data_IF_046617829253
#
_entry.id   IF_046617829253
#
_cell.length_a   1.000
_cell.length_b   1.000
_cell.length_c   1.000
_cell.angle_alpha   90.00
_cell.angle_beta   90.00
_cell.angle_gamma   90.00
#
_symmetry.space_group_name_H-M   'P 1'
#
loop_
_entity.id
_entity.type
_entity.pdbx_description
1 polymer ?
#
# COMPACT_ATOMS: atom_id res chain seq x y z
N UNK A 1 27.03 -13.76 -14.11
CA UNK A 1 28.12 -13.22 -14.50
C UNK A 1 28.74 -13.67 -15.88
N UNK A 2 28.80 -14.93 -15.96
CA UNK A 2 29.69 -15.76 -17.37
C UNK A 2 28.63 -15.34 -18.27
N UNK A 3 27.52 -15.64 -17.94
CA UNK A 3 26.55 -15.40 -19.84
C UNK A 3 26.14 -14.07 -19.93
N UNK A 4 26.36 -12.66 -19.36
CA UNK A 4 26.37 -11.74 -20.24
C UNK A 4 27.60 -11.46 -20.37
N UNK A 5 28.55 -12.08 -20.27
CA UNK A 5 29.87 -11.74 -20.93
C UNK A 5 29.57 -12.20 -22.13
N UNK A 6 29.36 -13.53 -22.51
CA UNK A 6 29.24 -14.21 -23.48
C UNK A 6 28.11 -13.45 -25.00
N UNK A 7 27.51 -12.43 -24.58
CA UNK A 7 26.78 -12.18 -25.41
C UNK A 7 27.41 -11.34 -26.80
N UNK A 8 27.30 -11.83 -27.76
CA UNK A 8 28.39 -11.55 -28.83
C UNK A 8 28.03 -9.54 -29.07
N UNK A 9 26.89 -9.08 -29.46
CA UNK A 9 26.34 -7.59 -29.40
C UNK A 9 26.47 -6.80 -28.33
N UNK A 10 27.34 -5.46 -28.63
CA UNK A 10 28.17 -5.34 -28.09
C UNK A 10 27.03 -4.48 -26.84
N UNK A 11 25.75 -3.77 -27.34
CA UNK A 11 24.92 -3.24 -27.01
C UNK A 11 23.68 -3.91 -25.96
N UNK A 12 23.65 -5.14 -26.69
CA UNK A 12 22.86 -5.89 -25.66
C UNK A 12 23.51 -6.36 -24.44
N UNK A 13 24.76 -6.73 -24.61
CA UNK A 13 25.40 -7.25 -23.50
C UNK A 13 25.32 -5.84 -22.84
N UNK A 14 25.68 -4.60 -23.15
CA UNK A 14 25.72 -3.58 -22.20
C UNK A 14 24.35 -3.81 -21.35
N UNK A 15 23.12 -3.38 -22.21
CA UNK A 15 21.56 -3.49 -21.89
C UNK A 15 21.62 -4.92 -20.37
N UNK A 16 22.36 -5.91 -20.83
CA UNK A 16 21.93 -7.01 -19.74
C UNK A 16 22.20 -6.75 -18.45
N UNK A 17 23.83 -5.95 -18.74
CA UNK A 17 24.55 -5.90 -17.82
C UNK A 17 24.18 -5.06 -17.20
N UNK A 18 23.60 -3.46 -17.78
CA UNK A 18 22.37 -2.75 -16.69
C UNK A 18 21.35 -3.26 -16.00
N UNK A 19 20.77 -4.27 -16.43
CA UNK A 19 19.22 -4.99 -15.93
C UNK A 19 20.20 -5.82 -14.84
N UNK A 20 20.90 -6.82 -14.88
CA UNK A 20 21.37 -7.66 -14.25
C UNK A 20 21.97 -6.64 -12.81
N UNK A 21 22.81 -5.06 -13.10
CA UNK A 21 23.12 -4.20 -12.13
C UNK A 21 22.33 -3.75 -11.02
N UNK A 22 21.27 -3.29 -11.94
CA UNK A 22 20.19 -2.69 -11.18
C UNK A 22 19.29 -3.77 -10.26
N UNK A 23 19.11 -5.41 -10.75
CA UNK A 23 18.97 -6.38 -9.91
C UNK A 23 19.41 -6.82 -8.60
N UNK A 24 20.88 -6.47 -8.83
CA UNK A 24 21.68 -6.70 -7.47
C UNK A 24 21.37 -5.48 -6.56
N UNK A 25 21.88 -4.47 -7.30
CA UNK A 25 21.06 -3.17 -6.07
C UNK A 25 20.04 -3.32 -5.59
N UNK A 26 19.22 -3.74 -6.32
CA UNK A 26 17.44 -4.24 -5.57
C UNK A 26 18.02 -5.44 -4.14
N UNK A 27 18.70 -6.16 -4.55
CA UNK A 27 18.75 -7.43 -3.74
C UNK A 27 19.95 -6.81 -2.32
N UNK A 28 21.02 -6.01 -2.48
CA UNK A 28 21.59 -5.04 -1.63
C UNK A 28 20.88 -4.13 -0.91
N UNK A 29 19.64 -3.28 -1.27
CA UNK A 29 18.70 -2.75 -0.70
C UNK A 29 17.80 -3.85 0.35
N UNK A 30 17.59 -4.91 -0.45
CA UNK A 30 16.58 -5.54 0.43
C UNK A 30 17.21 -6.45 1.72
N UNK A 31 18.40 -7.42 1.30
CA UNK A 31 19.33 -7.75 2.73
C UNK A 31 19.85 -6.08 3.65
N UNK A 32 20.03 -5.59 2.98
CA UNK A 32 20.26 -3.69 3.97
C UNK A 32 18.93 -3.82 5.17
N UNK A 33 17.61 -3.43 4.45
CA UNK A 33 16.54 -3.71 5.36
C UNK A 33 16.11 -4.82 6.21
N UNK A 34 16.65 -6.14 5.81
CA UNK A 34 16.23 -7.20 6.55
C UNK A 34 17.53 -7.21 7.79
N UNK A 35 18.59 -6.47 7.63
CA UNK A 35 20.10 -7.02 8.46
C UNK A 35 19.40 -5.64 9.60
N UNK A 36 19.44 -4.42 8.81
CA UNK A 36 18.55 -3.09 9.85
C UNK A 36 17.25 -3.82 10.95
N UNK A 37 16.63 -4.74 10.10
CA UNK A 37 15.49 -5.18 10.92
C UNK A 37 15.46 -6.19 12.03
N UNK A 38 16.44 -6.74 11.95
CA UNK A 38 17.05 -8.52 12.47
C UNK A 38 18.34 -6.83 13.69
N UNK A 39 18.71 -6.42 13.35
CA UNK A 39 19.26 -5.47 14.46
C UNK A 39 17.95 -4.79 15.23
N UNK A 40 17.04 -4.36 14.83
CA UNK A 40 16.40 -3.47 15.94
C UNK A 40 15.41 -4.56 16.62
N UNK A 41 15.30 -5.63 16.25
CA UNK A 41 14.54 -7.03 16.87
C UNK A 41 15.27 -7.65 17.75
N UNK A 42 16.57 -7.72 17.69
CA UNK A 42 17.36 -8.07 18.70
C UNK A 42 17.86 -6.96 19.61
N UNK A 43 17.71 -5.58 19.38
CA UNK A 43 18.11 -4.58 20.36
C UNK A 43 16.30 -4.46 21.50
N UNK A 44 14.94 -4.42 20.72
CA UNK A 44 13.84 -4.83 21.22
C UNK A 44 13.87 -6.20 22.27
N UNK A 45 14.77 -7.14 21.95
CA UNK A 45 14.67 -8.17 22.55
C UNK A 45 15.18 -8.30 24.04
N UNK A 46 15.88 -7.30 24.13
CA UNK A 46 16.31 -6.84 25.14
C UNK A 46 18.21 -7.08 25.04
N UNK A 47 18.85 -6.91 23.60
CA UNK A 47 20.54 -7.62 23.45
C UNK A 47 21.25 -5.70 23.67
N UNK A 48 22.33 -5.73 23.81
CA UNK A 48 23.22 -4.49 23.98
C UNK A 48 23.90 -4.79 22.61
N UNK A 49 23.84 -3.23 22.22
CA UNK A 49 25.05 -3.45 20.95
C UNK A 49 26.47 -3.96 21.31
N UNK A 50 26.69 -3.91 22.56
CA UNK A 50 28.26 -4.94 22.87
C UNK A 50 27.83 -6.34 22.52
N UNK A 51 26.66 -6.70 23.00
CA UNK A 51 26.40 -8.55 22.16
C UNK A 51 26.14 -8.58 21.21
N UNK A 52 25.44 -7.84 20.49
CA UNK A 52 25.08 -7.64 18.80
C UNK A 52 26.64 -7.68 18.26
N UNK A 53 27.24 -6.65 18.58
CA UNK A 53 28.29 -6.09 18.14
C UNK A 53 29.65 -7.85 18.47
N UNK A 54 29.43 -8.38 19.15
CA UNK A 54 29.98 -9.19 19.61
C UNK A 54 30.11 -11.03 18.89
N UNK A 55 28.42 -10.70 18.64
CA UNK A 55 28.16 -12.04 17.76
C UNK A 55 27.78 -11.84 16.07
N UNK A 56 27.85 -10.33 15.46
CA UNK A 56 28.45 -10.10 14.58
C UNK A 56 29.96 -10.00 14.03
N UNK A 57 30.68 -10.27 14.85
CA UNK A 57 32.64 -10.46 14.99
C UNK A 57 32.26 -8.52 14.55
N UNK A 58 31.62 -7.49 14.49
CA UNK A 58 31.76 -6.22 14.13
C UNK A 58 32.20 -5.22 15.41
N UNK A 59 32.47 -4.13 15.90
CA UNK A 59 32.43 -2.93 16.47
C UNK A 59 31.45 -2.57 16.69
N UNK A 60 31.14 -1.99 18.30
CA UNK A 60 30.02 -1.22 18.27
C UNK A 60 29.33 0.10 17.41
N UNK A 61 30.63 0.93 17.33
CA UNK A 61 29.86 1.78 16.14
C UNK A 61 29.76 1.26 14.85
N UNK A 62 30.12 0.01 14.63
CA UNK A 62 29.45 -0.39 12.87
C UNK A 62 28.22 -0.75 13.49
N UNK A 63 27.33 -1.66 14.29
CA UNK A 63 26.52 -2.10 14.79
C UNK A 63 25.37 -0.73 14.62
N UNK A 64 25.55 0.24 15.16
CA UNK A 64 25.13 1.83 14.73
C UNK A 64 25.12 2.06 13.47
N UNK A 65 26.17 1.83 12.75
CA UNK A 65 25.72 2.75 11.31
C UNK A 65 25.10 1.39 10.57
N UNK A 66 25.33 -0.12 10.72
CA UNK A 66 24.10 -1.11 10.22
C UNK A 66 22.70 -1.10 10.67
N UNK A 67 22.40 -0.34 11.78
CA UNK A 67 21.55 -0.22 12.31
C UNK A 67 20.46 0.84 11.67
N UNK A 68 21.35 1.74 11.56
CA UNK A 68 21.04 3.06 10.30
C UNK A 68 20.84 2.97 8.98
N UNK A 69 21.53 2.08 8.42
CA UNK A 69 21.80 2.16 6.72
C UNK A 69 21.07 0.80 6.64
N UNK A 70 20.70 1.67 4.99
CA UNK A 70 19.45 0.91 3.79
C UNK A 70 18.37 1.72 4.73
N UNK A 71 17.31 0.98 3.75
CA UNK A 71 15.80 1.71 3.70
C UNK A 71 15.30 0.83 4.80
N UNK A 72 14.49 1.82 5.58
CA UNK A 72 13.01 1.14 6.82
C UNK A 72 13.11 -0.17 6.86
N UNK A 73 12.67 -0.79 7.76
CA UNK A 73 11.68 -1.86 7.97
C UNK A 73 10.36 -2.06 7.13
N UNK A 74 9.56 -1.05 7.21
CA UNK A 74 8.43 -0.40 7.24
C UNK A 74 8.45 -0.91 5.26
N UNK A 75 9.46 -0.58 4.53
CA UNK A 75 9.35 -0.97 2.99
C UNK A 75 9.01 -2.09 2.75
N UNK A 76 9.05 -3.29 3.14
CA UNK A 76 8.52 -4.55 2.98
C UNK A 76 6.68 -4.45 3.12
N UNK A 77 6.54 -3.39 3.69
CA UNK A 77 4.92 -2.97 3.66
C UNK A 77 4.18 -3.50 2.27
N UNK A 78 5.52 -2.62 1.80
CA UNK A 78 4.71 -2.28 -0.05
C UNK A 78 5.53 -3.23 -0.73
N UNK A 79 6.70 -3.38 -0.83
CA UNK A 79 7.60 -4.32 -1.45
C UNK A 79 8.89 -4.14 -1.65
N UNK A 80 9.14 -4.85 -2.62
CA UNK A 80 10.84 -4.81 -2.39
C UNK A 80 11.39 -3.94 -3.50
N UNK A 81 10.63 -3.58 -5.00
CA UNK A 81 10.32 -3.22 -5.83
C UNK A 81 10.09 -1.76 -6.32
N UNK A 82 9.56 -1.74 -7.72
CA UNK A 82 8.95 -0.65 -8.04
C UNK A 82 7.60 -0.94 -7.81
N UNK A 83 6.89 -0.41 -7.28
CA UNK A 83 5.19 -0.51 -6.59
C UNK A 83 4.12 0.29 -7.91
N UNK A 84 2.67 -0.77 -8.43
CA UNK A 84 2.06 -0.18 -8.97
C UNK A 84 0.99 -0.35 -8.12
N UNK A 85 0.36 1.44 -8.53
CA UNK A 85 -1.09 1.76 -7.85
C UNK A 85 -2.16 1.93 -8.99
N UNK A 86 -2.84 1.28 -8.93
CA UNK A 86 -4.14 1.13 -9.79
C UNK A 86 -5.06 2.19 -9.73
N UNK A 87 -5.35 3.05 -9.75
CA UNK A 87 -6.66 3.93 -9.80
C UNK A 87 -7.80 3.60 -9.82
N UNK A 88 -8.90 3.92 -9.62
CA UNK A 88 -10.10 3.55 -10.33
C UNK A 88 -11.10 4.75 -11.26
N UNK A 89 -10.63 4.60 -12.20
CA UNK A 89 -11.36 4.67 -13.62
C UNK A 89 -12.73 4.76 -13.43
N UNK A 90 -13.45 6.44 -13.68
CA UNK A 90 -14.82 6.46 -14.00
C UNK A 90 -15.35 6.56 -15.32
N UNK A 91 -15.99 6.55 -15.89
CA UNK A 91 -16.55 7.15 -17.36
C UNK A 91 -16.93 8.65 -17.16
N UNK A 92 -16.56 9.14 -18.46
CA UNK A 92 -16.27 10.64 -18.50
C UNK A 92 -17.79 10.84 -18.68
N UNK A 93 -18.45 12.15 -17.61
CA UNK A 93 -19.73 12.37 -17.47
C UNK A 93 -20.03 12.93 -18.77
N UNK A 94 -21.73 12.72 -19.54
CA UNK A 94 -21.75 13.32 -20.50
C UNK A 94 -21.76 13.02 -21.80
N UNK A 95 -20.98 11.73 -21.75
CA UNK A 95 -20.77 10.79 -22.76
C UNK A 95 -21.21 9.71 -22.68
N UNK A 96 -22.19 9.42 -23.96
CA UNK A 96 -22.84 8.46 -24.02
C UNK A 96 -21.29 6.75 -24.63
N UNK A 97 -22.32 5.90 -24.69
CA UNK A 97 -21.23 4.24 -24.94
C UNK A 97 -21.00 4.87 -26.35
N UNK A 98 -20.98 5.24 -27.68
CA UNK A 98 -21.32 5.24 -28.20
C UNK A 98 -20.54 6.52 -28.95
N UNK A 99 -20.22 7.50 -28.08
CA UNK A 99 -19.24 8.93 -28.14
C UNK A 99 -17.73 8.34 -27.69
N UNK A 100 -17.59 7.09 -26.99
CA UNK A 100 -16.31 6.23 -26.58
C UNK A 100 -15.77 7.32 -25.66
N UNK A 101 -16.05 7.12 -24.55
CA UNK A 101 -16.03 7.85 -23.49
C UNK A 101 -14.57 7.46 -22.67
N UNK A 102 -13.46 8.08 -22.34
CA UNK A 102 -12.63 8.48 -21.46
C UNK A 102 -12.52 7.63 -20.25
N UNK A 103 -11.29 7.64 -20.11
CA UNK A 103 -11.35 7.09 -18.05
C UNK A 103 -11.11 8.01 -17.75
N UNK A 104 -11.77 8.58 -16.92
CA UNK A 104 -11.18 9.84 -16.07
C UNK A 104 -11.22 9.45 -14.35
N UNK A 105 -9.77 10.20 -13.77
CA UNK A 105 -9.32 9.83 -12.08
C UNK A 105 -10.03 11.11 -11.60
N UNK A 106 -10.11 10.75 -10.51
CA UNK A 106 -10.80 12.34 -9.47
C UNK A 106 -9.16 12.61 -9.39
N UNK A 107 -9.83 13.80 -8.87
CA UNK A 107 -8.42 14.81 -8.25
C UNK A 107 -7.95 13.99 -7.10
N UNK A 108 -8.82 13.60 -6.11
CA UNK A 108 -8.29 13.03 -4.95
C UNK A 108 -8.47 11.58 -5.11
N UNK A 109 -8.16 11.02 -6.18
CA UNK A 109 -7.19 9.68 -6.28
C UNK A 109 -5.90 9.96 -6.57
N UNK A 110 -5.65 10.66 -8.06
CA UNK A 110 -4.22 11.61 -8.24
C UNK A 110 -3.47 12.09 -6.38
N UNK A 111 -4.15 12.87 -5.93
CA UNK A 111 -3.37 13.26 -4.80
C UNK A 111 -3.11 12.06 -3.54
N UNK A 112 -3.84 10.86 -3.97
CA UNK A 112 -3.54 9.66 -3.09
C UNK A 112 -2.18 9.26 -3.72
N UNK A 113 -2.31 8.94 -5.57
CA UNK A 113 -1.32 8.49 -5.88
C UNK A 113 0.37 9.46 -5.23
N UNK A 114 0.08 10.78 -5.75
CA UNK A 114 1.50 11.33 -4.97
C UNK A 114 1.47 11.60 -3.90
N UNK A 115 0.96 11.10 -2.87
CA UNK A 115 0.88 11.07 -1.48
C UNK A 115 2.09 9.55 -1.24
N UNK A 116 1.11 8.75 -1.92
CA UNK A 116 2.01 7.31 -2.03
C UNK A 116 3.29 7.54 -2.49
N UNK A 117 3.33 8.11 -3.63
CA UNK A 117 4.73 8.17 -4.23
C UNK A 117 5.87 8.54 -3.70
N UNK A 118 5.51 9.98 -2.75
CA UNK A 118 6.13 10.64 -1.66
C UNK A 118 7.13 9.49 -0.63
N UNK A 119 5.38 9.25 -0.04
CA UNK A 119 6.12 7.63 1.14
C UNK A 119 6.96 6.97 0.37
N UNK A 120 6.63 6.67 -0.48
CA UNK A 120 7.48 4.83 -1.00
C UNK A 120 8.82 5.76 -1.80
N UNK A 121 9.08 6.89 -1.90
CA UNK A 121 10.23 7.26 -2.25
C UNK A 121 11.20 7.61 -0.88
N UNK A 122 10.34 7.67 0.22
CA UNK A 122 11.48 7.99 1.54
C UNK A 122 11.79 6.82 1.89
N UNK A 123 11.03 5.56 1.23
CA UNK A 123 11.54 4.29 1.41
C UNK A 123 13.07 3.83 0.22
N UNK A 124 13.10 4.62 -0.42
CA UNK A 124 13.45 4.17 -1.91
C UNK A 124 12.98 2.89 -2.84
N UNK A 125 11.29 2.86 -2.73
CA UNK A 125 10.84 2.19 -3.28
C UNK A 125 10.42 3.09 -4.63
N UNK A 126 10.38 3.03 -5.97
CA UNK A 126 10.08 4.05 -7.33
C UNK A 126 8.59 3.46 -7.39
N UNK A 127 7.75 4.18 -7.77
CA UNK A 127 6.00 4.00 -7.83
C UNK A 127 5.63 4.55 -9.48
N UNK A 128 4.55 3.96 -9.84
CA UNK A 128 4.02 4.23 -11.29
C UNK A 128 2.46 4.05 -11.24
N UNK A 129 1.69 4.66 -11.78
CA UNK A 129 0.48 4.67 -11.38
C UNK A 129 -0.49 4.10 -12.98
N UNK A 130 -1.76 3.42 -13.27
CA UNK A 130 -2.60 2.75 -13.82
C UNK A 130 -3.76 2.81 -13.70
N UNK A 131 -4.38 3.47 -14.35
CA UNK A 131 -6.06 3.39 -14.18
C UNK A 131 -6.84 2.65 -14.70
N UNK A 132 -7.43 1.39 -13.78
CA UNK A 132 -8.39 0.73 -13.88
C UNK A 132 -9.46 1.05 -14.54
N UNK A 133 -9.66 0.70 -16.22
CA UNK A 133 -11.01 1.18 -16.95
C UNK A 133 -12.38 0.94 -16.63
N UNK A 134 -13.03 1.88 -16.87
CA UNK A 134 -14.52 1.51 -16.09
C UNK A 134 -14.96 0.46 -16.46
N UNK A 135 -14.51 -0.62 -17.00
CA UNK A 135 -15.48 -2.15 -16.77
C UNK A 135 -14.19 -2.98 -15.63
N UNK A 136 -13.76 -2.43 -15.46
CA UNK A 136 -13.24 -2.59 -13.41
C UNK A 136 -12.47 -3.29 -13.48
N UNK A 137 -11.45 -4.30 -14.48
CA UNK A 137 -11.00 -5.73 -14.97
C UNK A 137 -9.40 -4.88 -14.76
N UNK A 138 -9.02 -4.91 -13.50
CA UNK A 138 -8.17 -5.12 -12.77
C UNK A 138 -6.66 -6.63 -12.70
N UNK A 139 -5.68 -6.44 -13.02
CA UNK A 139 -5.09 -7.85 -12.88
C UNK A 139 -4.20 -7.88 -11.00
N UNK A 140 -5.15 -8.19 -10.08
CA UNK A 140 -4.83 -8.48 -9.17
C UNK A 140 -3.28 -9.32 -8.50
N UNK A 141 -3.42 -9.72 -9.98
CA UNK A 141 -1.82 -11.37 -9.67
C UNK A 141 -0.63 -10.37 -9.87
N UNK A 142 -0.13 -9.54 -9.18
CA UNK A 142 0.82 -8.56 -9.22
C UNK A 142 2.03 -8.50 -8.30
N UNK A 143 3.00 -8.37 -7.97
CA UNK A 143 3.61 -8.31 -6.79
C UNK A 143 4.06 -6.83 -6.37
N UNK A 144 4.45 -6.00 -5.52
CA UNK A 144 4.50 -5.12 -4.99
C UNK A 144 2.86 -4.09 -5.68
N UNK A 145 1.94 -4.36 -5.46
CA UNK A 145 0.88 -3.52 -5.66
C UNK A 145 -0.55 -2.91 -4.77
N UNK A 146 -0.62 -1.82 -5.31
CA UNK A 146 -1.68 -0.94 -4.02
C UNK A 146 -3.02 -0.79 -5.23
N UNK A 147 -3.99 -0.97 -4.76
CA UNK A 147 -5.02 -0.82 -5.44
C UNK A 147 -5.96 0.39 -4.28
N UNK A 148 -6.25 1.54 -5.48
CA UNK A 148 -7.13 2.55 -4.94
C UNK A 148 -8.34 2.78 -5.55
N UNK A 149 -9.16 1.97 -5.18
CA UNK A 149 -10.41 1.93 -5.65
C UNK A 149 -11.46 1.31 -4.92
N UNK A 150 -12.66 2.16 -5.14
CA UNK A 150 -13.96 1.56 -4.55
C UNK A 150 -14.58 0.19 -5.17
N UNK A 151 -15.31 -0.65 -4.41
CA UNK A 151 -15.65 -1.93 -4.91
C UNK A 151 -16.65 -1.68 -5.87
N UNK A 152 -17.64 -1.14 -6.27
CA UNK A 152 -18.34 -0.26 -6.92
C UNK A 152 -17.66 0.10 -8.35
N UNK A 153 -16.37 -0.19 -8.30
CA UNK A 153 -15.78 0.23 -9.91
C UNK A 153 -15.44 -1.20 -10.18
N UNK A 154 -15.11 -1.81 -9.80
CA UNK A 154 -14.27 -3.14 -9.83
C UNK A 154 -15.23 -4.35 -9.48
N UNK A 155 -15.74 -5.01 -10.09
CA UNK A 155 -16.45 -6.30 -9.32
C UNK A 155 -15.48 -7.71 -8.84
N UNK A 156 -14.45 -7.25 -9.73
CA UNK A 156 -13.27 -8.39 -9.50
C UNK A 156 -12.91 -8.23 -8.24
N UNK A 157 -12.61 -6.50 -7.51
CA UNK A 157 -12.69 -5.74 -6.39
C UNK A 157 -13.61 -6.52 -5.18
N UNK A 158 -14.95 -6.54 -5.25
CA UNK A 158 -15.67 -6.23 -4.67
C UNK A 158 -16.10 -8.08 -4.37
N UNK A 159 -15.73 -9.00 -5.08
CA UNK A 159 -15.36 -10.12 -5.24
C UNK A 159 -14.32 -10.86 -3.99
N UNK A 160 -13.64 -10.27 -4.56
CA UNK A 160 -12.22 -10.19 -3.19
C UNK A 160 -12.67 -10.16 -1.81
N UNK A 161 -13.25 -8.50 -1.91
CA UNK A 161 -14.03 -8.13 -0.33
C UNK A 161 -14.71 -9.20 0.54
N UNK A 162 -15.66 -10.08 -0.48
CA UNK A 162 -16.50 -10.82 0.03
C UNK A 162 -15.54 -12.10 0.77
N UNK A 163 -14.53 -12.17 0.57
CA UNK A 163 -13.71 -12.91 1.34
C UNK A 163 -12.92 -12.26 2.58
N UNK A 164 -13.51 -11.21 2.89
CA UNK A 164 -12.94 -10.43 4.21
C UNK A 164 -14.18 -10.68 5.15
N UNK A 165 -14.03 -11.75 6.20
CA UNK A 165 -15.05 -12.16 6.81
C UNK A 165 -15.69 -10.95 7.99
N UNK A 166 -14.59 -9.96 8.09
CA UNK A 166 -15.20 -9.27 9.32
C UNK A 166 -15.35 -7.11 8.88
N UNK A 167 -15.32 -7.15 7.81
CA UNK A 167 -15.47 -5.70 7.44
C UNK A 167 -16.02 -5.91 5.83
N UNK A 168 -17.28 -5.19 6.31
CA UNK A 168 -17.64 -5.26 4.23
C UNK A 168 -18.46 -3.72 3.82
N UNK A 169 -18.08 -3.64 2.46
CA UNK A 169 -18.68 -2.42 1.70
C UNK A 169 -20.61 -3.34 1.72
N UNK A 170 -21.05 -1.98 1.97
CA UNK A 170 -22.73 -2.36 2.06
C UNK A 170 -23.21 -0.98 1.72
N UNK A 171 -24.74 -1.06 0.68
CA UNK A 171 -25.54 -0.09 0.36
C UNK A 171 -26.77 -0.27 0.52
N UNK A 172 -27.71 0.74 1.37
CA UNK A 172 -28.94 0.96 1.05
C UNK A 172 -29.01 2.28 0.79
N UNK A 173 -29.63 3.56 1.41
CA UNK A 173 -29.94 5.07 0.92
C UNK A 173 -28.52 5.59 0.52
N UNK A 174 -27.19 5.17 1.28
CA UNK A 174 -25.62 5.52 0.65
C UNK A 174 -24.84 4.37 1.15
N UNK A 175 -23.64 4.70 0.36
CA UNK A 175 -22.78 3.88 0.63
C UNK A 175 -22.31 3.66 2.20
N UNK A 176 -21.74 2.28 2.80
CA UNK A 176 -21.46 2.29 4.36
C UNK A 176 -20.35 1.09 4.45
N UNK A 177 -19.51 1.00 5.37
CA UNK A 177 -18.53 0.10 5.86
C UNK A 177 -19.46 -0.62 7.31
N UNK A 178 -19.48 -2.14 7.34
CA UNK A 178 -19.85 -2.98 8.31
C UNK A 178 -18.80 -3.28 9.01
N UNK A 179 -18.59 -3.29 10.36
CA UNK A 179 -17.80 -4.10 11.16
C UNK A 179 -18.67 -5.25 11.78
N UNK A 180 -18.73 -6.51 10.99
CA UNK A 180 -19.38 -7.95 11.06
C UNK A 180 -18.97 -8.19 12.42
N UNK A 181 -17.90 -8.30 13.06
CA UNK A 181 -17.40 -8.69 14.14
C UNK A 181 -17.65 -7.76 15.39
N UNK A 182 -17.95 -6.54 14.85
CA UNK A 182 -18.41 -5.47 16.35
C UNK A 182 -19.65 -5.61 16.08
N UNK A 183 -20.70 -6.15 15.02
CA UNK A 183 -22.04 -5.52 14.80
C UNK A 183 -22.19 -3.71 14.49
N UNK A 184 -21.48 -3.29 14.15
CA UNK A 184 -21.09 -1.99 13.96
C UNK A 184 -21.19 -1.25 12.87
N UNK A 185 -21.98 0.00 12.19
CA UNK A 185 -22.20 0.14 10.60
C UNK A 185 -21.32 1.73 10.97
N UNK A 186 -20.49 1.79 10.13
CA UNK A 186 -19.60 3.40 9.38
C UNK A 186 -19.85 3.97 8.57
N UNK A 187 -20.89 4.89 8.28
CA UNK A 187 -21.66 6.27 7.65
C UNK A 187 -20.48 7.05 7.74
N UNK A 188 -20.46 7.70 6.14
CA UNK A 188 -19.36 8.85 5.87
C UNK A 188 -19.94 9.88 6.86
N UNK A 189 -19.90 10.90 7.69
CA UNK A 189 -20.66 12.04 8.28
C UNK A 189 -21.09 13.00 7.15
N UNK A 190 -20.06 12.90 5.61
CA UNK A 190 -20.68 14.05 4.88
C UNK A 190 -22.04 13.59 4.64
N UNK A 191 -22.27 12.34 3.95
CA UNK A 191 -23.97 11.58 4.00
C UNK A 191 -24.83 11.95 5.45
N UNK A 192 -24.36 11.90 6.67
CA UNK A 192 -25.44 12.05 7.57
C UNK A 192 -25.56 13.50 8.42
N UNK A 193 -24.47 14.02 8.40
CA UNK A 193 -24.90 15.66 8.79
C UNK A 193 -23.80 16.85 7.98
N UNK A 194 -23.24 16.57 6.92
CA UNK A 194 -22.79 17.16 6.03
C UNK A 194 -21.37 17.34 6.71
N UNK A 195 -20.85 16.99 7.94
CA UNK A 195 -19.74 17.34 8.61
C UNK A 195 -18.42 16.68 7.26
N UNK A 196 -16.59 17.63 7.28
CA UNK A 196 -16.26 17.36 6.54
C UNK A 196 -15.42 15.97 6.55
N UNK A 197 -15.56 15.06 7.05
CA UNK A 197 -15.36 13.20 7.40
C UNK A 197 -15.49 12.36 6.37
N UNK A 198 -14.60 11.78 6.75
CA UNK A 198 -15.31 10.10 5.53
C UNK A 198 -14.59 9.17 6.21
N UNK A 199 -14.88 7.59 5.56
CA UNK A 199 -14.26 6.34 6.09
C UNK A 199 -13.95 5.71 5.26
N UNK A 200 -12.95 5.17 5.47
CA UNK A 200 -11.93 4.02 4.61
C UNK A 200 -11.92 2.72 5.32
N UNK A 201 -11.34 2.01 4.00
CA UNK A 201 -11.32 0.18 4.70
C UNK A 201 -9.81 0.75 4.06
N UNK A 202 -8.66 0.02 4.78
CA UNK A 202 -7.33 -0.13 4.57
C UNK A 202 -7.01 -1.86 4.93
N UNK A 203 -6.78 -2.45 3.96
CA UNK A 203 -6.55 -4.21 4.13
C UNK A 203 -5.31 -4.71 3.11
N UNK A 204 -4.63 -5.49 3.22
CA UNK A 204 -3.81 -6.66 2.61
C UNK A 204 -4.67 -7.87 2.11
N UNK A 205 -4.68 -8.14 1.10
CA UNK A 205 -6.10 -8.77 0.63
C UNK A 205 -5.43 -9.64 -0.62
N UNK A 206 -5.85 -11.22 -0.60
CA UNK A 206 -4.85 -12.07 -0.71
C UNK A 206 -5.32 -12.14 -2.52
N UNK A 207 -4.21 -12.35 -3.61
CA UNK A 207 -4.34 -12.12 -5.02
C UNK A 207 -5.26 -13.71 -5.30
N UNK A 208 -5.82 -13.22 -6.67
CA UNK A 208 -6.58 -14.62 -7.15
C UNK A 208 -5.96 -15.66 -7.31
N UNK A 209 -4.54 -15.46 -8.06
CA UNK A 209 -3.91 -16.87 -7.63
C UNK A 209 -3.40 -17.82 -6.56
N UNK A 210 -3.82 -17.04 -5.27
CA UNK A 210 -3.08 -17.42 -4.13
C UNK A 210 -1.98 -17.33 -4.01
N UNK A 211 -0.84 -16.64 -4.51
CA UNK A 211 0.50 -16.86 -4.19
C UNK A 211 1.27 -15.16 -3.83
N UNK A 212 0.00 -14.64 -3.26
CA UNK A 212 1.10 -13.34 -2.24
C UNK A 212 -0.43 -12.92 -1.98
N UNK A 213 -0.37 -11.03 -2.31
CA UNK A 213 -1.18 -10.40 -1.59
C UNK A 213 -0.87 -8.87 -2.09
N UNK A 214 -1.82 -8.11 -2.05
CA UNK A 214 -1.99 -6.93 -2.85
C UNK A 214 -2.43 -5.69 -1.35
N UNK A 215 -2.09 -4.88 -1.24
CA UNK A 215 -2.31 -3.60 -0.57
C UNK A 215 -3.65 -2.70 -1.18
N UNK A 216 -4.95 -3.04 -0.01
CA UNK A 216 -6.11 -2.38 -0.83
C UNK A 216 -6.76 -1.01 -0.19
N UNK A 217 -7.06 -0.26 -0.69
CA UNK A 217 -7.44 1.23 -0.18
C UNK A 217 -8.20 1.74 -1.03
N UNK A 218 -10.03 1.71 0.15
CA UNK A 218 -10.81 2.88 -0.39
C UNK A 218 -11.76 3.74 0.49
N UNK A 219 -12.19 4.51 0.14
CA UNK A 219 -13.27 5.08 0.97
C UNK A 219 -14.52 5.21 0.91
N UNK A 220 -15.43 5.29 1.58
CA UNK A 220 -17.21 5.24 1.45
C UNK A 220 -16.78 6.42 0.04
N UNK A 221 -16.95 7.25 0.18
CA UNK A 221 -16.50 8.82 -1.00
C UNK A 221 -14.24 8.59 -1.31
N UNK A 222 -13.94 9.38 -2.24
CA UNK A 222 -12.61 9.18 -2.31
C UNK A 222 -11.71 9.77 -1.40
N UNK A 223 -12.35 10.53 -0.93
CA UNK A 223 -11.83 11.59 0.69
C UNK A 223 -11.37 10.47 1.88
N UNK A 224 -12.54 9.73 1.89
CA UNK A 224 -12.18 8.28 2.74
C UNK A 224 -10.67 7.47 2.63
N UNK A 225 -10.60 7.40 1.11
CA UNK A 225 -8.97 6.81 0.92
C UNK A 225 -7.86 7.79 1.08
N UNK A 226 -8.06 9.01 0.97
CA UNK A 226 -7.25 10.00 1.33
C UNK A 226 -6.66 10.02 2.68
N UNK A 227 -7.82 9.67 3.32
CA UNK A 227 -7.84 8.99 4.50
C UNK A 227 -6.92 8.22 5.37
N UNK A 228 -7.26 7.08 4.67
CA UNK A 228 -6.03 5.93 4.67
C UNK A 228 -4.98 6.52 3.99
N UNK A 229 -4.65 7.37 3.05
CA UNK A 229 -3.44 7.41 2.64
C UNK A 229 -2.31 8.23 4.14
N UNK A 230 -2.96 8.89 4.40
CA UNK A 230 -2.50 10.17 5.55
C UNK A 230 -1.96 9.30 6.88
N UNK A 231 -3.18 8.29 7.11
CA UNK A 231 -2.70 7.07 8.18
C UNK A 231 -1.43 6.51 7.94
N UNK A 232 -1.59 6.43 6.58
CA UNK A 232 -0.34 5.43 6.28
C UNK A 232 1.04 6.42 6.57
N UNK A 233 1.02 7.61 5.83
CA UNK A 233 2.06 8.60 6.22
C UNK A 233 2.45 8.47 7.32
N UNK A 234 1.64 8.38 8.69
CA UNK A 234 1.83 9.19 9.72
C UNK A 234 2.02 7.62 10.95
N UNK A 235 1.35 6.69 10.02
CA UNK A 235 1.32 5.40 11.44
C UNK A 235 2.38 4.06 10.63
N UNK A 236 2.79 4.59 9.76
CA UNK A 236 3.19 3.02 8.90
C UNK A 236 4.45 2.34 9.76
N UNK A 237 4.95 2.94 10.80
CA UNK A 237 5.81 2.09 11.30
C UNK A 237 5.33 1.47 12.45
N UNK A 238 4.33 1.98 13.47
CA UNK A 238 3.26 0.93 14.20
C UNK A 238 2.68 -0.10 13.68
N UNK A 239 1.88 0.35 12.02
CA UNK A 239 1.01 -0.64 11.58
C UNK A 239 2.25 -2.03 11.49
N UNK A 240 3.26 -1.22 10.31
CA UNK A 240 3.69 -2.58 10.15
C UNK A 240 5.12 -3.47 11.30
N UNK A 241 4.86 -3.09 12.72
CA UNK A 241 5.08 -3.90 13.65
C UNK A 241 4.13 -4.85 13.69
N UNK A 242 2.76 -4.35 13.86
CA UNK A 242 1.84 -4.82 14.28
C UNK A 242 1.38 -5.99 13.34
N UNK A 243 1.70 -5.98 11.83
CA UNK A 243 1.08 -6.79 10.56
C UNK A 243 1.61 -6.96 10.25
N UNK A 244 2.95 -6.67 9.68
CA UNK A 244 4.38 -6.85 9.45
C UNK A 244 3.71 -7.24 7.66
N UNK A 245 3.85 -8.22 6.78
CA UNK A 245 3.55 -8.21 5.62
C UNK A 245 2.52 -9.69 5.51
N UNK A 246 1.58 -9.32 6.62
CA UNK A 246 0.63 -10.87 6.81
C UNK A 246 -0.94 -9.83 6.22
N UNK A 247 -1.87 -10.61 6.22
CA UNK A 247 -2.83 -10.44 5.53
C UNK A 247 -3.71 -9.78 6.72
N UNK A 248 -4.11 -8.53 6.53
CA UNK A 248 -5.23 -7.87 7.53
C UNK A 248 -6.27 -6.75 6.96
N UNK A 249 -7.26 -6.25 7.76
CA UNK A 249 -8.25 -5.26 7.06
C UNK A 249 -8.64 -4.44 8.36
N UNK A 250 -8.99 -2.95 8.27
CA UNK A 250 -9.11 -2.06 9.22
C UNK A 250 -9.89 -0.81 8.53
N UNK A 251 -10.77 0.01 9.60
CA UNK A 251 -11.24 0.68 9.18
C UNK A 251 -10.92 2.25 9.80
N UNK A 252 -10.46 3.23 8.91
CA UNK A 252 -9.77 4.20 9.38
C UNK A 252 -10.90 5.63 9.02
N UNK A 253 -11.34 6.01 10.07
CA UNK A 253 -12.09 7.72 9.77
C UNK A 253 -11.05 8.75 9.89
N UNK A 254 -11.36 10.07 8.96
CA UNK A 254 -11.03 10.75 8.48
C UNK A 254 -11.34 12.11 8.75
N UNK A 255 -10.73 13.24 8.98
CA UNK A 255 -11.09 14.89 9.04
C UNK A 255 -10.27 15.65 7.71
N UNK A 256 -11.08 16.30 7.06
CA UNK A 256 -10.63 17.21 6.41
C UNK A 256 -11.12 18.46 6.57
N UNK A 257 -10.07 19.61 5.66
CA UNK A 257 -10.80 20.86 5.65
C UNK A 257 -11.64 20.97 4.21
N UNK A 258 -12.53 21.28 4.20
CA UNK A 258 -13.96 21.34 3.01
C UNK A 258 -13.56 21.99 1.86
N UNK A 259 -12.38 23.22 2.14
CA UNK A 259 -11.90 24.17 1.38
C UNK A 259 -11.04 23.74 0.15
N UNK A 260 -9.60 23.15 0.95
CA UNK A 260 -8.40 22.67 0.30
C UNK A 260 -8.78 20.99 -0.36
N UNK A 261 -9.56 20.55 0.70
CA UNK A 261 -9.48 18.93 0.42
C UNK A 261 -8.52 18.18 1.11
N UNK A 262 -7.66 19.02 1.80
CA UNK A 262 -6.36 18.34 2.50
C UNK A 262 -6.90 17.81 4.40
N UNK A 263 -6.89 16.76 4.26
CA UNK A 263 -7.02 15.57 5.23
C UNK A 263 -5.94 16.36 6.44
N UNK A 264 -6.72 16.46 7.83
CA UNK A 264 -6.22 17.44 8.91
C UNK A 264 -6.01 15.97 9.94
N UNK A 265 -6.62 15.27 9.82
CA UNK A 265 -6.60 14.33 10.97
C UNK A 265 -7.33 12.58 10.42
N UNK A 266 -6.51 11.74 11.11
CA UNK A 266 -6.75 10.36 10.30
C UNK A 266 -6.54 9.64 11.65
N UNK A 267 -7.45 8.18 12.00
CA UNK A 267 -7.15 7.34 13.08
C UNK A 267 -7.59 6.22 12.64
N UNK A 268 -7.75 4.66 13.12
CA UNK A 268 -8.03 3.64 13.31
C UNK A 268 -9.13 3.36 14.07
N UNK A 269 -10.27 3.31 13.76
CA UNK A 269 -12.08 2.90 14.19
C UNK A 269 -11.97 1.99 14.33
N UNK A 270 -11.29 0.51 13.96
CA UNK A 270 -11.73 -0.72 14.44
C UNK A 270 -10.23 -1.41 14.52
N UNK A 271 -10.13 -2.57 15.36
CA UNK A 271 -9.15 -3.66 15.51
C UNK A 271 -8.49 -4.18 14.12
N UNK A 272 -6.93 -4.31 14.05
CA UNK A 272 -6.29 -4.95 12.79
C UNK A 272 -6.89 -6.25 13.21
N UNK A 273 -7.89 -6.83 11.96
CA UNK A 273 -8.16 -7.91 11.57
C UNK A 273 -7.38 -8.61 11.02
N UNK A 274 -6.38 -9.43 11.92
CA UNK A 274 -5.59 -10.56 11.25
C UNK A 274 -6.42 -11.64 9.80
N UNK A 275 -5.94 -11.72 9.22
CA UNK A 275 -7.13 -13.06 8.36
C UNK A 275 -5.61 -14.39 8.49
N UNK A 276 -6.10 -14.58 8.74
CA UNK A 276 -4.91 -16.19 8.48
C UNK A 276 -5.49 -16.85 6.97
N UNK A 277 -4.32 -17.25 7.04
CA UNK A 277 -3.93 -18.10 5.07
C UNK A 277 -3.17 -19.06 5.09
#
# INVERSE_FOLDING_TARGET
MKRVSEISAPVDRAKAAIDLMATYQGWVLELSRIRREAIEEAQASGMTQAEIAKSLGVSRGRVGQLASAGPPPERAFFGTDSVTVSLGGKVEAGKGPDQNPSAVVTREDLDNFEHLRKLLGGMKLDAEYEVIPPTGIVNLNRDNHVVVCGPRLSPIIAQVLEGDDNLRFAKDEAWHLVDQTAGTTYRSPMDEDGSAGDVGYLGRLPRLDGRGTFLYIAGIHSIGANGVVHYLENNLAELYREVRTRRFSTLISCRYDPKTLDVLESRRVTPLYRHEG
#
